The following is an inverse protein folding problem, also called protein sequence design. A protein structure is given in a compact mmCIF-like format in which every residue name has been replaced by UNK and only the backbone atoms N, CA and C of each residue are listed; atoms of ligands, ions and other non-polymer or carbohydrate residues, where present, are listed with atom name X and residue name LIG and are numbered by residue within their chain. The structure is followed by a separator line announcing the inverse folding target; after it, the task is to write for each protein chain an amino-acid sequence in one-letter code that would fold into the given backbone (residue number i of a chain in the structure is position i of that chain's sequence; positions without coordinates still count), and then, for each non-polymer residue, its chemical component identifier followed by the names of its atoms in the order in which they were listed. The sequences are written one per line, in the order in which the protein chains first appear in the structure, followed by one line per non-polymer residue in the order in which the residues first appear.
data_IF_576591040733
#
_entry.id   IF_576591040733
#
_cell.length_a   1.000
_cell.length_b   1.000
_cell.length_c   1.000
_cell.angle_alpha   90.00
_cell.angle_beta   90.00
_cell.angle_gamma   90.00
#
_symmetry.space_group_name_H-M   'P 1'
#
loop_
_entity.id
_entity.type
_entity.pdbx_description
1 polymer ?
#
# COMPACT_ATOMS: atom_id res chain seq x y z
N UNK A 1 11.27 0.52 -10.19
CA UNK A 1 9.90 0.20 -9.36
C UNK A 1 10.46 0.63 -7.97
N UNK A 2 9.38 1.45 -7.43
CA UNK A 2 9.08 1.83 -6.17
C UNK A 2 7.84 1.52 -5.41
N UNK A 3 7.83 1.43 -4.40
CA UNK A 3 6.74 0.82 -3.30
C UNK A 3 6.31 2.03 -2.65
N UNK A 4 5.19 2.80 -2.55
CA UNK A 4 4.80 3.63 -2.19
C UNK A 4 3.28 2.44 -0.72
N UNK A 5 3.86 3.37 0.70
CA UNK A 5 2.57 2.29 1.10
C UNK A 5 2.76 3.27 3.29
N UNK A 6 1.70 2.69 3.77
CA UNK A 6 2.45 3.69 4.94
C UNK A 6 1.82 2.13 6.26
N UNK A 7 3.53 2.38 6.93
CA UNK A 7 3.50 1.28 8.09
C UNK A 7 3.29 2.27 9.28
N UNK A 8 3.65 1.31 10.34
CA UNK A 8 3.97 1.40 11.61
C UNK A 8 5.67 1.35 11.86
N UNK A 9 6.14 2.36 13.10
CA UNK A 9 7.28 1.98 13.54
C UNK A 9 7.24 1.10 14.70
N UNK A 10 7.19 -0.30 14.66
CA UNK A 10 7.19 -1.13 14.79
C UNK A 10 7.62 -2.65 14.43
N UNK A 11 7.85 -3.80 15.11
CA UNK A 11 9.00 -4.69 14.27
C UNK A 11 8.68 -5.19 12.81
N UNK A 12 7.42 -5.49 12.81
CA UNK A 12 6.81 -5.78 11.48
C UNK A 12 7.07 -4.46 9.92
N UNK A 13 6.49 -3.43 10.85
CA UNK A 13 7.05 -2.31 9.63
C UNK A 13 8.28 -2.22 9.65
N UNK A 14 9.52 -2.31 10.88
CA UNK A 14 10.63 -2.10 10.62
C UNK A 14 11.32 -3.23 9.41
N UNK A 15 10.84 -4.56 9.86
CA UNK A 15 11.00 -5.99 8.97
C UNK A 15 10.66 -5.63 7.49
N UNK A 16 9.47 -5.43 6.97
CA UNK A 16 8.70 -5.25 5.90
C UNK A 16 9.78 -3.96 5.35
N UNK A 17 9.97 -2.69 5.69
CA UNK A 17 11.55 -1.76 4.83
C UNK A 17 12.98 -2.32 4.70
N UNK A 18 12.82 -3.13 5.73
CA UNK A 18 14.14 -3.79 5.37
C UNK A 18 14.14 -4.34 3.81
N UNK A 19 12.99 -5.45 3.65
CA UNK A 19 12.39 -6.35 2.85
C UNK A 19 12.52 -5.65 1.50
N UNK A 20 11.79 -4.42 1.69
CA UNK A 20 11.76 -3.55 0.42
C UNK A 20 13.03 -3.17 -0.23
N UNK A 21 13.68 -2.88 0.41
CA UNK A 21 15.26 -2.20 0.16
C UNK A 21 16.51 -3.67 -0.10
N UNK A 22 15.83 -4.85 0.50
CA UNK A 22 16.38 -6.21 -0.13
C UNK A 22 16.36 -6.29 -1.79
N UNK A 23 14.86 -6.01 -2.08
CA UNK A 23 14.38 -6.61 -2.79
C UNK A 23 14.54 -5.38 -4.04
N UNK A 24 15.46 -4.46 -3.84
CA UNK A 24 15.95 -3.66 -4.96
C UNK A 24 15.30 -2.77 -4.97
N UNK A 25 13.86 -2.51 -4.72
CA UNK A 25 13.27 -1.51 -4.71
C UNK A 25 12.99 0.01 -4.18
N UNK A 26 12.68 1.13 -4.89
CA UNK A 26 13.05 2.52 -4.18
C UNK A 26 11.96 2.56 -3.07
N UNK A 27 12.11 2.93 -1.43
CA UNK A 27 11.19 3.03 -0.73
C UNK A 27 10.87 4.43 -0.38
N UNK A 28 9.38 4.27 -0.55
CA UNK A 28 8.71 5.58 -0.58
C UNK A 28 7.51 5.52 0.84
N UNK A 29 7.81 4.54 1.52
CA UNK A 29 6.70 4.21 2.59
C UNK A 29 7.35 5.16 3.65
N UNK A 30 5.84 5.31 4.29
CA UNK A 30 6.12 5.96 5.87
C UNK A 30 5.56 6.01 6.57
N UNK A 31 5.83 6.71 7.68
CA UNK A 31 5.50 5.73 8.90
C UNK A 31 4.42 6.10 9.60
N UNK A 32 2.91 5.21 10.24
CA UNK A 32 1.52 6.33 10.97
C UNK A 32 2.38 6.89 12.26
N UNK A 33 1.71 7.61 12.82
CA UNK A 33 1.88 8.62 14.03
C UNK A 33 0.82 8.40 14.69
N UNK A 34 -0.29 7.56 14.44
CA UNK A 34 -1.23 6.99 15.28
C UNK A 34 -0.67 5.99 15.59
N UNK A 35 -1.62 5.27 16.87
CA UNK A 35 -1.58 3.92 17.57
C UNK A 35 -2.00 2.60 16.83
N UNK A 36 -1.71 2.93 15.32
CA UNK A 36 -2.50 1.65 14.41
C UNK A 36 -1.00 0.60 14.07
N UNK A 37 -1.25 -0.62 14.37
CA UNK A 37 0.34 -1.08 14.01
C UNK A 37 0.32 -1.35 12.58
N UNK A 38 1.52 -2.02 12.03
CA UNK A 38 1.93 -2.34 11.01
C UNK A 38 0.39 -3.65 10.15
N UNK A 39 -0.12 -3.34 8.89
CA UNK A 39 -1.23 -4.25 8.48
C UNK A 39 -0.28 -5.85 8.67
N UNK A 40 -1.24 -6.90 8.59
CA UNK A 40 -0.38 -8.14 8.82
C UNK A 40 -1.73 -8.75 8.57
N UNK A 41 -1.37 -10.06 7.99
CA UNK A 41 -2.02 -11.09 7.64
C UNK A 41 -1.77 -12.67 8.66
N UNK A 42 -2.59 -12.94 9.50
CA UNK A 42 -2.44 -14.51 9.58
C UNK A 42 -3.08 -15.63 8.92
N UNK A 43 -2.51 -16.18 7.94
CA UNK A 43 -3.06 -17.41 7.39
C UNK A 43 -3.18 -18.82 7.69
N UNK A 44 -4.53 -19.10 7.85
CA UNK A 44 -4.19 -20.74 8.76
C UNK A 44 -4.59 -22.13 7.45
N UNK A 45 -4.00 -22.82 6.91
CA UNK A 45 -3.89 -23.89 6.23
C UNK A 45 -4.10 -24.75 6.86
N UNK A 46 -5.14 -25.21 6.00
CA UNK A 46 -5.90 -26.72 6.41
C UNK A 46 -5.10 -28.22 5.71
N UNK A 47 -5.32 -29.59 6.39
CA UNK A 47 -4.44 -30.51 5.47
C UNK A 47 -4.63 -30.53 4.20
N UNK A 48 -6.09 -29.88 3.46
CA UNK A 48 -6.33 -29.87 1.96
C UNK A 48 -5.81 -28.73 1.14
N UNK A 49 -5.42 -28.11 2.32
CA UNK A 49 -4.79 -26.63 1.32
C UNK A 49 -5.71 -25.99 1.14
N UNK A 50 -6.73 -25.85 1.97
CA UNK A 50 -7.65 -24.70 1.91
C UNK A 50 -7.13 -23.47 3.12
N UNK A 51 -7.64 -22.21 2.54
CA UNK A 51 -6.99 -21.08 2.79
C UNK A 51 -7.50 -20.70 3.93
N UNK A 52 -7.87 -19.81 5.21
CA UNK A 52 -7.90 -19.05 5.90
C UNK A 52 -7.50 -17.52 6.14
N UNK A 53 -8.13 -16.65 5.86
CA UNK A 53 -7.42 -15.45 5.74
C UNK A 53 -7.78 -14.20 6.93
N UNK A 54 -6.91 -14.07 7.87
CA UNK A 54 -7.51 -13.15 9.03
C UNK A 54 -6.32 -11.82 9.05
N UNK A 55 -7.24 -10.94 8.24
CA UNK A 55 -6.49 -9.55 7.60
C UNK A 55 -6.74 -8.38 8.59
N UNK A 56 -5.81 -7.49 8.72
CA UNK A 56 -5.88 -6.66 9.60
C UNK A 56 -4.87 -5.48 8.94
N UNK A 57 -5.71 -4.75 8.17
CA UNK A 57 -4.97 -3.75 7.29
C UNK A 57 -4.07 -2.82 8.17
N UNK A 58 -4.31 -2.41 9.05
CA UNK A 58 -3.57 -1.29 10.20
C UNK A 58 -3.07 -0.24 9.31
N UNK A 59 -2.15 0.17 9.76
CA UNK A 59 -1.81 1.98 9.28
C UNK A 59 -1.77 1.49 7.91
N UNK A 60 -1.68 0.90 6.79
CA UNK A 60 -1.81 0.85 5.48
C UNK A 60 -2.76 1.19 5.22
N UNK A 61 -4.21 0.84 5.95
CA UNK A 61 -5.91 1.27 5.68
C UNK A 61 -5.67 3.20 5.90
N UNK A 62 -4.52 3.68 6.44
CA UNK A 62 -4.63 5.25 6.22
C UNK A 62 -3.72 6.00 5.72
N UNK A 63 -3.52 5.53 4.67
CA UNK A 63 -2.83 5.82 3.61
C UNK A 63 -3.42 7.52 3.01
N UNK A 64 -2.71 8.69 2.96
CA UNK A 64 -3.51 10.04 2.90
C UNK A 64 -2.67 10.69 1.94
N UNK A 65 -3.46 12.21 1.25
CA UNK A 65 -2.67 12.80 0.07
C UNK A 65 -1.15 13.05 0.41
N UNK A 66 -1.22 13.72 1.99
CA UNK A 66 -0.16 13.75 2.77
C UNK A 66 1.27 12.53 2.14
N UNK A 67 0.82 11.73 2.26
CA UNK A 67 1.93 10.42 2.46
C UNK A 67 2.40 10.08 0.89
N UNK A 68 1.98 10.68 0.49
CA UNK A 68 2.30 9.92 -1.03
C UNK A 68 3.53 10.99 -1.47
N UNK A 69 4.44 10.06 -2.12
CA UNK A 69 5.56 11.05 -2.82
C UNK A 69 5.60 11.54 -4.61
N UNK A 70 4.75 12.41 -4.59
CA UNK A 70 4.21 13.10 -5.78
C UNK A 70 5.39 13.07 -6.87
N UNK A 71 7.05 13.36 -6.98
CA UNK A 71 7.96 12.96 -8.03
C UNK A 71 8.23 11.84 -8.07
N UNK A 72 8.17 10.50 -7.52
CA UNK A 72 8.13 9.10 -7.75
C UNK A 72 6.51 8.77 -8.98
N UNK A 73 5.58 9.62 -8.15
CA UNK A 73 4.15 9.22 -9.02
C UNK A 73 4.24 9.61 -10.30
N UNK A 74 4.89 11.09 -10.85
CA UNK A 74 5.25 11.94 -11.38
C UNK A 74 5.77 10.81 -12.84
N UNK A 75 7.18 10.63 -11.92
CA UNK A 75 8.26 9.83 -12.46
C UNK A 75 7.68 8.66 -13.18
N UNK A 76 6.44 8.25 -12.84
CA UNK A 76 5.91 6.67 -13.03
C UNK A 76 5.68 6.21 -14.36
N UNK A 77 6.01 5.40 -15.18
CA UNK A 77 5.36 5.44 -16.48
C UNK A 77 3.64 4.48 -16.56
N UNK A 78 3.93 3.55 -14.81
CA UNK A 78 2.68 2.60 -14.64
C UNK A 78 2.74 3.18 -13.01
N UNK A 79 1.41 3.50 -12.66
CA UNK A 79 1.06 3.25 -11.18
C UNK A 79 0.15 2.26 -10.90
N UNK A 80 0.13 1.56 -10.32
CA UNK A 80 -0.68 0.26 -9.62
C UNK A 80 -0.82 0.27 -8.81
N UNK A 81 -1.91 0.08 -8.38
CA UNK A 81 -3.26 0.57 -7.03
C UNK A 81 -3.81 -0.99 -6.83
N UNK A 82 -3.64 -1.20 -5.39
CA UNK A 82 -4.65 -2.41 -4.88
C UNK A 82 -5.72 -1.71 -4.25
N UNK A 83 -6.44 -2.33 -4.99
CA UNK A 83 -8.12 -1.97 -4.50
C UNK A 83 -8.44 -2.14 -3.02
N UNK A 84 -7.99 -3.12 -1.94
CA UNK A 84 -8.24 -2.66 -0.71
C UNK A 84 -8.31 -1.75 0.24
N UNK A 85 -7.43 -0.77 -0.16
CA UNK A 85 -7.10 0.25 0.37
C UNK A 85 -8.56 1.44 -0.10
N UNK A 86 -9.38 1.14 -0.42
CA UNK A 86 -10.51 1.88 -1.54
C UNK A 86 -11.61 1.95 -0.31
N UNK A 87 -11.52 1.29 0.84
CA UNK A 87 -12.89 1.06 1.77
C UNK A 87 -12.56 2.36 2.65
N UNK A 88 -11.41 3.01 2.73
CA UNK A 88 -11.73 4.55 3.34
C UNK A 88 -11.65 5.67 2.59
N UNK A 89 -12.30 6.31 3.31
CA UNK A 89 -12.61 7.53 2.19
C UNK A 89 -11.15 8.88 1.89
N UNK A 90 -10.05 8.05 3.02
CA UNK A 90 -8.89 9.24 3.27
C UNK A 90 -8.13 8.21 2.19
N UNK A 91 -8.12 7.00 1.73
CA UNK A 91 -7.04 6.32 1.08
C UNK A 91 -7.85 5.91 -0.28
N UNK A 92 -9.36 6.47 -0.39
CA UNK A 92 -10.00 6.66 -1.98
C UNK A 92 -9.72 7.81 -2.45
N UNK A 93 -9.58 8.86 -1.61
CA UNK A 93 -8.81 10.50 -2.17
C UNK A 93 -7.30 10.22 -2.55
N UNK A 94 -6.64 9.90 -1.69
CA UNK A 94 -5.11 9.71 -2.34
C UNK A 94 -5.04 8.80 -3.19
N UNK A 95 -5.56 7.95 -3.48
CA UNK A 95 -5.68 6.89 -4.65
C UNK A 95 -6.45 8.02 -5.77
N UNK A 96 -7.12 8.50 -5.97
CA UNK A 96 -8.00 9.83 -7.22
C UNK A 96 -6.96 10.32 -7.64
N UNK A 97 -6.14 11.14 -6.28
CA UNK A 97 -5.26 12.51 -6.18
C UNK A 97 -3.95 11.78 -7.35
N UNK A 98 -3.54 10.46 -6.36
CA UNK A 98 -2.01 9.54 -7.32
C UNK A 98 -2.56 9.49 -8.81
N UNK A 99 -3.85 9.24 -8.74
CA UNK A 99 -4.18 8.41 -10.54
C UNK A 99 -4.35 9.95 -11.62
N UNK A 100 -4.50 10.93 -10.96
CA UNK A 100 -5.09 12.30 -11.60
C UNK A 100 -3.45 12.89 -11.74
N UNK A 101 -2.50 12.61 -10.81
CA UNK A 101 -1.20 13.08 -11.09
C UNK A 101 0.11 12.66 -11.79
N UNK A 102 -0.47 11.34 -12.10
CA UNK A 102 0.23 10.15 -12.79
C UNK A 102 0.03 10.29 -13.88
N UNK A 103 -1.43 10.42 -14.42
CA UNK A 103 -2.01 10.77 -15.73
C UNK A 103 -1.44 12.18 -16.15
N UNK A 104 -1.44 13.12 -15.44
CA UNK A 104 -1.29 14.23 -16.15
C UNK A 104 0.16 14.45 -16.30
N UNK A 105 1.12 13.76 -16.05
CA UNK A 105 2.28 13.66 -16.32
C UNK A 105 2.66 12.23 -17.31
N UNK A 106 1.77 11.77 -17.81
CA UNK A 106 1.88 10.98 -19.29
C UNK A 106 2.12 9.57 -18.80
N UNK A 107 1.63 9.05 -17.71
CA UNK A 107 1.50 7.83 -16.96
C UNK A 107 0.74 7.08 -17.30
N UNK A 108 0.56 5.76 -16.88
CA UNK A 108 -0.74 4.80 -17.06
C UNK A 108 -0.90 4.35 -15.89
N UNK A 109 -2.55 4.01 -15.64
CA UNK A 109 -2.69 3.83 -13.85
C UNK A 109 -3.25 2.40 -14.36
N UNK A 110 -3.46 1.46 -13.46
CA UNK A 110 -3.65 0.17 -13.36
C UNK A 110 -4.15 -0.07 -12.09
N UNK A 111 -5.45 -0.59 -11.70
CA UNK A 111 -5.91 -1.10 -10.18
C UNK A 111 -5.79 -2.60 -10.45
N UNK A 112 -5.75 -3.38 -9.20
CA UNK A 112 -6.81 -4.43 -9.07
C UNK A 112 -7.62 -4.31 -8.13
N UNK A 113 -9.12 -4.65 -8.29
CA UNK A 113 -10.76 -4.63 -7.68
C UNK A 113 -9.75 -5.56 -6.42
N UNK A 114 -8.74 -6.71 -6.07
CA UNK A 114 -8.59 -7.13 -5.38
C UNK A 114 -9.21 -8.68 -4.81
N UNK A 115 -10.73 -8.23 -4.17
CA UNK A 115 -11.18 -8.58 -3.89
C UNK A 115 -13.14 -8.55 -3.82
N UNK A 116 -14.19 -9.27 -4.20
CA UNK A 116 -15.07 -8.85 -3.97
C UNK A 116 -16.10 -9.18 -2.61
N UNK A 117 -15.99 -8.22 -2.23
CA UNK A 117 -17.22 -8.01 -0.88
C UNK A 117 -18.41 -7.74 -1.07
#
# INVERSE_FOLDING_TARGET
MGFIGKISNDELGIEFKESVKKSGLNDFTVFETEENQTGHCAIFITPDGERTMNTYLGAGAFLSVEDLDEEAIKSAEILYMEGYLLDRPTSKEAFLYAAKLNKSSGGKNAITLSDVF
#
